data_IF_718811193647
#
_entry.id   IF_718811193647
#
_cell.length_a   1.000
_cell.length_b   1.000
_cell.length_c   1.000
_cell.angle_alpha   90.00
_cell.angle_beta   90.00
_cell.angle_gamma   90.00
#
_symmetry.space_group_name_H-M   'P 1'
#
loop_
_entity.id
_entity.type
_entity.pdbx_description
1 polymer ?
#
# COMPACT_ATOMS: atom_id res chain seq x y z
N UNK A 1 21.25 -6.52 23.37
CA UNK A 1 20.21 -6.77 23.04
C UNK A 1 19.42 -6.40 21.81
N UNK A 2 18.65 -7.31 20.86
CA UNK A 2 17.98 -7.10 19.59
C UNK A 2 16.92 -6.90 19.24
N UNK A 3 16.60 -5.67 18.51
CA UNK A 3 15.55 -5.45 17.67
C UNK A 3 14.03 -6.26 17.80
N UNK A 4 13.18 -5.01 18.63
CA UNK A 4 11.74 -5.44 18.58
C UNK A 4 10.91 -5.25 17.23
N UNK A 5 11.91 -4.60 16.14
CA UNK A 5 11.17 -4.35 14.49
C UNK A 5 11.44 -4.65 13.48
N UNK A 6 11.51 -6.04 13.68
CA UNK A 6 11.56 -7.15 11.95
C UNK A 6 9.97 -7.66 12.23
N UNK A 7 9.58 -8.05 13.34
CA UNK A 7 8.20 -8.47 12.97
C UNK A 7 6.79 -8.19 12.11
N UNK A 8 6.96 -6.98 11.98
CA UNK A 8 5.81 -5.88 11.18
C UNK A 8 6.01 -6.29 9.87
N UNK A 9 6.85 -6.40 9.45
CA UNK A 9 7.40 -6.67 7.65
C UNK A 9 7.03 -8.32 7.40
N UNK A 10 6.76 -8.81 7.34
CA UNK A 10 6.69 -10.42 7.75
C UNK A 10 5.26 -10.63 6.89
N UNK A 11 4.35 -9.83 8.19
CA UNK A 11 2.55 -10.33 7.91
C UNK A 11 1.91 -9.28 7.23
N UNK A 12 2.44 -8.76 6.46
CA UNK A 12 1.79 -6.98 5.81
C UNK A 12 1.22 -7.41 4.66
N UNK A 13 1.66 -8.79 4.32
CA UNK A 13 0.89 -9.45 2.77
C UNK A 13 -0.03 -10.61 2.97
N UNK A 14 -0.69 -10.83 4.47
CA UNK A 14 -1.53 -11.60 4.41
C UNK A 14 -3.05 -11.18 5.19
N UNK A 15 -3.18 -9.99 5.04
CA UNK A 15 -4.63 -9.44 4.92
C UNK A 15 -4.62 -7.95 3.75
N UNK A 16 -5.89 -8.16 3.65
CA UNK A 16 -6.44 -7.41 2.90
C UNK A 16 -5.80 -5.92 2.74
N UNK A 17 -5.14 -4.77 2.45
CA UNK A 17 -4.66 -3.72 2.88
C UNK A 17 -3.54 -3.25 1.36
N UNK A 18 -3.73 -1.71 1.50
CA UNK A 18 -3.44 -0.72 0.33
C UNK A 18 -1.83 -1.26 0.24
N UNK A 19 -0.98 -1.92 1.20
CA UNK A 19 0.19 -2.53 0.86
C UNK A 19 0.30 -3.27 0.16
N UNK A 20 -1.01 -4.21 -0.77
CA UNK A 20 -1.09 -5.15 -1.86
C UNK A 20 -0.78 -4.45 -2.72
N UNK A 21 -0.89 -3.19 -3.13
CA UNK A 21 -0.81 -2.62 -4.67
C UNK A 21 0.13 -2.04 -4.75
N UNK A 22 0.81 -1.40 -3.37
CA UNK A 22 2.19 -0.19 -3.34
C UNK A 22 3.32 -1.14 -2.83
N UNK A 23 3.37 -2.66 -2.69
CA UNK A 23 4.52 -3.21 -1.81
C UNK A 23 5.10 -4.08 -3.55
N UNK A 24 4.87 -4.30 -4.13
CA UNK A 24 5.28 -4.88 -6.03
C UNK A 24 5.20 -4.05 -6.69
N UNK A 25 4.67 -2.74 -6.60
CA UNK A 25 4.64 -1.86 -7.70
C UNK A 25 6.13 -0.33 -7.60
N UNK A 26 5.89 -0.48 -6.39
CA UNK A 26 6.80 0.90 -5.64
C UNK A 26 8.10 0.87 -4.50
N UNK A 27 8.49 -0.40 -4.37
CA UNK A 27 9.46 -0.80 -3.84
C UNK A 27 10.51 -1.56 -4.16
N UNK A 28 11.03 -1.50 -6.08
CA UNK A 28 11.95 -2.23 -6.15
C UNK A 28 13.14 -1.51 -5.86
N UNK A 29 13.39 -0.47 -5.30
CA UNK A 29 15.08 0.30 -5.46
C UNK A 29 15.27 0.89 -4.24
N UNK A 30 14.31 0.36 -3.15
CA UNK A 30 14.03 0.90 -1.65
C UNK A 30 13.30 2.03 -1.22
N UNK A 31 12.64 2.46 -0.08
CA UNK A 31 11.74 3.53 0.12
C UNK A 31 12.02 4.23 0.47
N UNK A 32 12.34 5.73 0.09
CA UNK A 32 12.94 6.85 0.47
C UNK A 32 12.27 7.46 1.61
N UNK A 33 12.91 7.34 2.75
CA UNK A 33 12.39 8.86 3.33
C UNK A 33 13.42 9.99 2.91
N UNK A 34 11.65 10.86 4.06
CA UNK A 34 12.54 12.43 3.24
C UNK A 34 12.60 13.07 4.85
N UNK A 35 13.50 13.91 4.63
CA UNK A 35 13.85 14.83 6.17
C UNK A 35 12.63 15.59 5.99
N UNK A 36 11.99 15.64 7.44
CA UNK A 36 10.62 16.29 7.56
C UNK A 36 10.61 17.16 8.80
N UNK A 37 10.51 18.48 9.25
CA UNK A 37 9.88 19.18 10.60
C UNK A 37 8.54 19.63 10.75
N UNK A 38 8.43 20.07 12.37
CA UNK A 38 7.17 20.87 12.26
C UNK A 38 7.47 22.03 12.38
N UNK A 39 6.95 23.16 11.66
CA UNK A 39 6.86 24.12 12.10
C UNK A 39 6.83 24.95 13.12
N UNK A 40 8.07 25.59 13.84
CA UNK A 40 8.15 26.16 15.31
C UNK A 40 8.11 25.03 15.72
N UNK A 41 8.02 24.15 16.02
CA UNK A 41 8.09 22.75 16.98
C UNK A 41 9.38 21.19 16.38
N UNK A 42 10.65 22.08 16.41
CA UNK A 42 11.17 21.35 15.85
C UNK A 42 11.91 19.67 16.48
N UNK A 43 11.99 19.47 17.94
CA UNK A 43 12.12 18.53 18.41
C UNK A 43 11.10 17.25 18.77
N UNK A 44 9.57 17.71 18.12
CA UNK A 44 8.48 17.15 17.86
C UNK A 44 8.11 16.20 17.25
N UNK A 45 8.61 14.72 17.32
CA UNK A 45 8.57 13.53 16.30
C UNK A 45 6.79 13.68 16.07
N UNK A 46 6.74 13.85 14.94
CA UNK A 46 5.28 13.72 14.26
C UNK A 46 5.10 12.96 13.16
N UNK A 47 5.93 12.24 12.97
CA UNK A 47 5.82 11.21 12.17
C UNK A 47 6.99 10.81 11.14
N UNK A 48 6.76 9.90 9.83
CA UNK A 48 7.57 10.09 9.10
C UNK A 48 6.93 9.86 7.72
N UNK A 49 7.76 10.87 6.74
CA UNK A 49 7.17 11.18 5.24
C UNK A 49 7.95 9.91 4.04
N UNK A 50 7.59 9.10 3.20
CA UNK A 50 7.94 8.43 2.56
C UNK A 50 7.78 8.67 0.53
N UNK A 51 8.64 8.68 -0.02
CA UNK A 51 8.89 8.86 -1.36
C UNK A 51 8.53 7.46 -1.78
N UNK A 52 7.79 7.20 -2.90
CA UNK A 52 7.53 5.65 -3.43
C UNK A 52 8.01 6.32 -5.32
N UNK A 53 9.08 5.51 -5.88
CA UNK A 53 8.97 5.55 -7.35
C UNK A 53 8.72 4.35 -7.61
N UNK A 54 8.11 4.27 -9.10
CA UNK A 54 7.82 3.10 -9.46
C UNK A 54 8.75 2.20 -9.77
N UNK A 55 8.78 0.59 -9.71
CA UNK A 55 9.56 -0.28 -10.53
C UNK A 55 9.57 -0.44 -11.96
N UNK A 56 8.64 0.15 -12.30
CA UNK A 56 9.08 0.09 -13.95
C UNK A 56 8.07 1.50 -14.41
N UNK A 57 8.69 2.29 -15.43
CA UNK A 57 7.36 3.44 -15.78
C UNK A 57 6.23 3.14 -16.81
N UNK A 58 5.25 2.89 -15.98
CA UNK A 58 4.38 2.27 -17.00
C UNK A 58 2.61 3.62 -16.96
N UNK A 59 2.41 3.38 -17.80
CA UNK A 59 1.11 4.31 -18.63
C UNK A 59 -0.15 3.51 -17.52
N UNK A 60 -0.69 4.59 -16.66
CA UNK A 60 -2.33 4.45 -16.48
C UNK A 60 -3.41 3.28 -17.51
N UNK A 61 -3.96 2.68 -16.90
CA UNK A 61 -4.80 1.69 -18.05
C UNK A 61 -5.92 2.31 -18.34
N UNK A 62 -6.49 2.23 -19.72
CA UNK A 62 -7.84 2.33 -20.15
C UNK A 62 -9.22 1.42 -19.51
N UNK A 63 -10.05 1.74 -18.59
CA UNK A 63 -10.60 0.98 -18.18
C UNK A 63 -12.21 1.16 -19.12
N UNK A 64 -12.75 -0.05 -19.66
CA UNK A 64 -13.89 -0.38 -20.03
C UNK A 64 -14.84 -0.80 -19.41
N UNK A 65 -16.09 0.45 -18.97
CA UNK A 65 -16.64 0.44 -17.77
C UNK A 65 -18.40 0.28 -18.04
N UNK A 66 -19.03 -0.46 -18.07
CA UNK A 66 -20.44 -0.85 -18.14
C UNK A 66 -21.46 -0.85 -17.32
N UNK A 67 -22.46 -0.87 -17.05
CA UNK A 67 -23.65 -1.06 -15.93
C UNK A 67 -24.41 -2.84 -16.02
N UNK A 68 -24.81 -3.13 -15.27
CA UNK A 68 -25.44 -4.58 -15.18
C UNK A 68 -26.47 -4.21 -14.29
N UNK A 69 -27.69 -4.66 -14.16
CA UNK A 69 -29.10 -4.62 -13.15
C UNK A 69 -28.59 -6.31 -12.97
N UNK A 70 -28.87 -6.13 -11.12
CA UNK A 70 -28.74 -7.58 -11.12
C UNK A 70 -29.88 -7.85 -9.48
N UNK A 71 -30.23 -8.90 -9.31
CA UNK A 71 -31.74 -9.28 -8.42
C UNK A 71 -30.85 -8.90 -6.90
N UNK A 72 -31.31 -8.67 -5.97
CA UNK A 72 -30.91 -8.21 -4.66
C UNK A 72 -30.20 -9.65 -3.81
N UNK A 73 -30.60 -10.68 -4.25
CA UNK A 73 -29.80 -11.93 -3.63
C UNK A 73 -28.62 -12.62 -4.61
N UNK A 74 -28.15 -11.25 -6.08
CA UNK A 74 -27.49 -11.97 -6.57
C UNK A 74 -25.84 -12.33 -6.20
N UNK A 75 -24.83 -13.14 -6.61
CA UNK A 75 -24.29 -13.70 -5.89
C UNK A 75 -23.01 -13.86 -7.08
N UNK A 76 -21.81 -13.37 -7.59
CA UNK A 76 -20.76 -13.38 -8.56
C UNK A 76 -19.74 -14.80 -8.32
N UNK A 77 -19.75 -15.17 -6.84
CA UNK A 77 -18.97 -15.49 -6.26
C UNK A 77 -18.45 -15.15 -4.90
N UNK A 78 -17.53 -15.69 -4.09
CA UNK A 78 -16.94 -15.38 -2.72
C UNK A 78 -15.39 -14.69 -3.25
N UNK A 79 -15.04 -13.57 -2.48
CA UNK A 79 -13.96 -12.79 -2.29
C UNK A 79 -12.31 -13.80 -1.96
N UNK A 80 -11.65 -13.78 -2.85
CA UNK A 80 -10.28 -14.06 -2.34
C UNK A 80 -9.53 -13.14 -1.10
N UNK A 81 -9.97 -14.19 0.26
CA UNK A 81 -9.08 -13.43 1.70
C UNK A 81 -7.83 -14.17 1.90
N UNK A 82 -7.30 -15.03 1.20
CA UNK A 82 -6.15 -16.28 1.53
C UNK A 82 -5.78 -17.23 0.06
N UNK A 83 -4.79 -17.95 0.58
CA UNK A 83 -4.08 -18.35 -0.09
C UNK A 83 -5.17 -20.15 -0.50
#
# INVERSE_FOLDING_TARGET
>A
MISHNRMVSVLSGQFISSKWCTQPMLHANGVTQVPTYLSRDWGRDWGSLRRFDPVVEAPEAHLNLATATRSGLWNPGPIRIGP
#
